data_IF_986100074258
#
_entry.id   IF_986100074258
#
_cell.length_a   1.000
_cell.length_b   1.000
_cell.length_c   1.000
_cell.angle_alpha   90.00
_cell.angle_beta   90.00
_cell.angle_gamma   90.00
#
_symmetry.space_group_name_H-M   'P 1'
#
loop_
_entity.id
_entity.type
_entity.pdbx_description
1 polymer ?
#
# COMPACT_ATOMS: atom_id res chain seq x y z
N UNK A 1 0.66 -28.34 4.96
CA UNK A 1 1.37 -27.64 3.55
C UNK A 1 2.53 -28.73 3.86
N UNK A 2 2.94 -28.75 2.81
CA UNK A 2 4.50 -29.59 2.33
C UNK A 2 5.22 -28.29 1.81
N UNK A 3 6.74 -28.13 2.59
CA UNK A 3 7.44 -26.84 2.72
C UNK A 3 8.18 -27.32 1.14
N UNK A 4 8.75 -28.01 0.52
CA UNK A 4 8.78 -28.36 -0.61
C UNK A 4 8.20 -27.73 -2.20
N UNK A 5 6.77 -28.56 -1.68
CA UNK A 5 5.53 -27.88 -2.37
C UNK A 5 5.34 -26.75 -2.29
N UNK A 6 5.71 -26.01 -1.86
CA UNK A 6 5.33 -24.53 -0.96
C UNK A 6 6.16 -23.64 -1.87
N UNK A 7 7.74 -23.85 -1.79
CA UNK A 7 8.90 -23.64 -2.32
C UNK A 7 8.69 -23.15 -3.46
N UNK A 8 8.60 -24.83 -4.60
CA UNK A 8 8.33 -24.61 -6.01
C UNK A 8 7.39 -23.85 -6.79
N UNK A 9 6.21 -23.58 -5.97
CA UNK A 9 5.02 -23.39 -6.33
C UNK A 9 5.20 -21.43 -5.89
N UNK A 10 5.98 -20.96 -5.18
CA UNK A 10 6.36 -19.78 -4.83
C UNK A 10 7.55 -19.25 -6.18
N UNK A 11 8.51 -20.42 -5.99
CA UNK A 11 9.14 -19.98 -7.55
C UNK A 11 8.21 -19.70 -8.48
N UNK A 12 7.62 -20.61 -8.99
CA UNK A 12 6.22 -19.87 -10.42
C UNK A 12 5.90 -18.86 -10.07
N UNK A 13 5.16 -18.20 -8.94
CA UNK A 13 4.51 -17.34 -8.63
C UNK A 13 5.62 -15.74 -9.16
N UNK A 14 6.87 -16.06 -8.24
CA UNK A 14 7.76 -15.29 -8.61
C UNK A 14 8.60 -15.02 -10.20
N UNK A 15 8.37 -16.14 -10.23
CA UNK A 15 8.92 -16.16 -12.38
C UNK A 15 7.59 -15.46 -12.92
N UNK A 16 6.66 -15.61 -12.46
CA UNK A 16 5.46 -14.61 -13.02
C UNK A 16 5.21 -13.25 -12.64
N UNK A 17 6.38 -12.34 -13.17
CA UNK A 17 6.70 -10.72 -12.85
C UNK A 17 5.28 -9.97 -13.00
N UNK A 18 5.38 -9.14 -11.96
CA UNK A 18 3.54 -8.47 -11.69
C UNK A 18 3.94 -6.90 -11.19
N UNK A 19 4.47 -6.61 -11.97
CA UNK A 19 4.98 -4.91 -11.75
C UNK A 19 3.43 -3.96 -11.89
N UNK A 20 3.04 -3.07 -10.39
CA UNK A 20 2.25 -2.68 -10.58
C UNK A 20 0.77 -2.33 -12.13
N UNK A 21 1.92 -1.30 -12.45
CA UNK A 21 1.36 -1.00 -14.11
C UNK A 21 1.89 -2.05 -15.20
N UNK A 22 2.21 -3.40 -14.88
CA UNK A 22 2.03 -4.27 -16.30
C UNK A 22 0.52 -5.92 -15.75
N UNK A 23 -0.49 -5.12 -16.06
CA UNK A 23 -2.03 -5.55 -16.27
C UNK A 23 -1.72 -6.96 -16.84
N UNK A 24 -0.60 -7.06 -17.76
CA UNK A 24 -0.86 -8.41 -18.52
C UNK A 24 0.17 -9.34 -17.32
N UNK A 25 1.25 -8.99 -16.61
CA UNK A 25 1.84 -9.69 -15.27
C UNK A 25 0.98 -9.79 -13.88
N UNK A 26 0.22 -9.10 -13.80
CA UNK A 26 -0.42 -9.05 -12.34
C UNK A 26 -1.89 -10.00 -12.70
N UNK A 27 -2.24 -9.84 -14.26
CA UNK A 27 -3.56 -10.90 -14.73
C UNK A 27 -2.95 -12.25 -15.21
N UNK A 28 -1.55 -12.73 -14.97
CA UNK A 28 -1.09 -13.91 -15.19
C UNK A 28 -0.90 -14.96 -13.81
N UNK A 29 -0.62 -13.81 -12.50
CA UNK A 29 -0.61 -13.64 -11.73
C UNK A 29 -2.16 -14.18 -11.15
N UNK A 30 -3.16 -13.52 -11.27
CA UNK A 30 -4.47 -13.72 -11.18
C UNK A 30 -5.19 -15.32 -11.64
N UNK A 31 -4.55 -15.56 -13.45
CA UNK A 31 -5.32 -16.79 -13.50
C UNK A 31 -4.72 -17.78 -13.10
N UNK A 32 -3.27 -17.94 -12.31
CA UNK A 32 -2.47 -18.48 -12.09
C UNK A 32 -3.47 -18.95 -10.68
N UNK A 33 -3.62 -18.31 -9.45
CA UNK A 33 -4.16 -18.15 -8.33
C UNK A 33 -5.31 -18.93 -8.75
N UNK A 34 -6.60 -18.27 -9.97
CA UNK A 34 -8.08 -18.63 -9.76
C UNK A 34 -7.85 -20.23 -10.22
N UNK A 35 -7.27 -20.44 -11.47
CA UNK A 35 -7.04 -21.70 -11.74
C UNK A 35 -6.90 -22.59 -10.68
N UNK A 36 -6.12 -22.30 -9.51
CA UNK A 36 -6.19 -23.61 -7.96
C UNK A 36 -7.31 -23.61 -7.37
N UNK A 37 -8.06 -22.48 -7.18
CA UNK A 37 -9.18 -21.90 -6.26
C UNK A 37 -10.48 -22.33 -7.29
N UNK A 38 -10.58 -22.42 -8.65
CA UNK A 38 -11.41 -23.06 -9.09
C UNK A 38 -11.50 -24.82 -8.95
N UNK A 39 -10.35 -25.41 -8.83
CA UNK A 39 -9.98 -26.82 -9.13
C UNK A 39 -10.36 -27.41 -7.22
N UNK A 40 -10.68 -26.01 -6.65
CA UNK A 40 -10.83 -26.50 -5.21
C UNK A 40 -12.54 -25.87 -4.67
N UNK A 41 -13.41 -25.59 -6.07
CA UNK A 41 -14.05 -25.56 -5.76
C UNK A 41 -14.73 -23.97 -5.51
N UNK A 42 -14.11 -23.32 -4.89
CA UNK A 42 -14.50 -21.75 -4.73
C UNK A 42 -15.21 -20.76 -5.63
N UNK A 43 -15.99 -20.38 -5.42
CA UNK A 43 -16.88 -19.19 -6.98
C UNK A 43 -15.58 -18.00 -7.01
N UNK A 44 -14.80 -18.05 -7.77
CA UNK A 44 -13.91 -17.24 -8.37
C UNK A 44 -14.58 -16.14 -9.28
N UNK A 45 -14.40 -14.81 -9.13
CA UNK A 45 -14.77 -13.70 -10.37
C UNK A 45 -13.12 -12.68 -10.71
N UNK A 46 -12.71 -12.54 -12.00
CA UNK A 46 -12.32 -11.66 -12.12
C UNK A 46 -12.85 -10.43 -12.22
N UNK A 47 -12.73 -9.15 -11.72
CA UNK A 47 -13.24 -7.71 -11.59
C UNK A 47 -12.29 -6.89 -12.49
N UNK A 48 -12.30 -6.51 -13.43
CA UNK A 48 -11.66 -5.27 -14.26
C UNK A 48 -11.98 -4.12 -13.14
N UNK A 49 -10.81 -3.40 -13.05
CA UNK A 49 -11.00 -2.10 -12.23
C UNK A 49 -9.87 -0.95 -12.95
N UNK A 50 -9.73 -1.39 -14.28
CA UNK A 50 -8.71 0.05 -15.43
C UNK A 50 -8.10 -1.00 -16.46
N UNK A 51 -7.36 -0.64 -17.11
CA UNK A 51 -6.33 -0.72 -18.30
C UNK A 51 -5.54 -0.88 -18.00
N UNK A 52 -4.92 0.04 -16.96
CA UNK A 52 -3.12 0.30 -16.54
C UNK A 52 -3.00 -0.36 -15.40
N UNK A 53 -3.79 -1.48 -15.06
CA UNK A 53 -3.46 -2.51 -14.12
C UNK A 53 -4.38 -3.97 -14.16
N UNK A 54 -3.69 -4.65 -13.55
CA UNK A 54 -4.63 -6.29 -13.83
C UNK A 54 -5.83 -5.90 -13.33
N UNK A 55 -6.63 -7.19 -13.73
CA UNK A 55 -8.03 -7.77 -12.73
C UNK A 55 -7.73 -7.83 -11.25
N UNK A 56 -8.80 -7.75 -10.28
CA UNK A 56 -8.92 -8.37 -8.99
C UNK A 56 -9.32 -9.35 -9.10
N UNK A 57 -8.36 -10.47 -8.53
CA UNK A 57 -9.77 -11.55 -8.32
C UNK A 57 -10.23 -11.73 -6.84
N UNK A 58 -11.88 -12.41 -6.85
CA UNK A 58 -12.22 -12.25 -5.95
C UNK A 58 -12.57 -14.26 -5.66
N UNK A 59 -12.53 -14.57 -4.78
CA UNK A 59 -13.05 -16.04 -4.72
C UNK A 59 -13.87 -16.18 -3.09
N UNK A 60 -14.93 -16.81 -3.47
CA UNK A 60 -15.81 -16.89 -2.15
C UNK A 60 -16.45 -18.12 -2.00
N UNK A 61 -16.10 -18.51 -0.78
CA UNK A 61 -16.02 -20.03 0.28
C UNK A 61 -17.61 -19.60 0.80
N UNK A 62 -18.41 -20.91 0.75
CA UNK A 62 -19.74 -20.49 1.88
C UNK A 62 -20.56 -19.67 1.53
N UNK A 63 -21.56 -19.59 2.05
CA UNK A 63 -22.76 -18.25 1.65
C UNK A 63 -23.59 -17.72 3.11
N UNK A 64 -24.16 -16.48 2.55
CA UNK A 64 -24.22 -15.51 3.43
C UNK A 64 -24.51 -14.12 2.95
N UNK A 65 -25.25 -13.14 3.83
CA UNK A 65 -25.06 -11.61 3.41
C UNK A 65 -23.71 -11.00 4.13
N UNK A 66 -22.84 -11.78 5.17
CA UNK A 66 -21.47 -11.41 5.73
C UNK A 66 -20.83 -12.41 5.79
N UNK A 67 -19.39 -11.90 5.62
CA UNK A 67 -18.29 -12.61 5.54
C UNK A 67 -17.94 -12.75 7.09
N UNK A 68 -17.65 -14.10 7.55
CA UNK A 68 -16.95 -14.41 8.74
C UNK A 68 -15.83 -13.79 8.64
N UNK A 69 -15.11 -14.20 7.73
CA UNK A 69 -13.27 -13.34 7.50
C UNK A 69 -13.47 -12.79 6.15
N UNK A 70 -12.51 -11.44 6.27
CA UNK A 70 -12.40 -11.05 4.21
C UNK A 70 -10.26 -11.68 4.71
N UNK A 71 -10.18 -12.84 4.12
CA UNK A 71 -8.15 -12.43 3.74
C UNK A 71 -8.07 -11.52 2.35
N UNK A 72 -7.18 -10.95 2.67
CA UNK A 72 -6.94 -9.49 1.35
C UNK A 72 -4.98 -9.63 1.28
N UNK A 73 -4.99 -9.95 0.19
CA UNK A 73 -4.00 -9.50 -0.38
C UNK A 73 -3.44 -8.88 -1.65
N UNK A 74 -1.84 -8.91 -2.16
CA UNK A 74 -1.68 -8.26 -3.43
C UNK A 74 -1.03 -8.94 -4.53
N UNK A 75 -1.49 -8.74 -5.56
CA UNK A 75 -0.44 -9.81 -6.60
C UNK A 75 0.44 -8.76 -7.30
N UNK A 76 0.67 -7.50 -7.50
CA UNK A 76 1.13 -6.42 -7.42
C UNK A 76 2.93 -6.62 -7.06
N UNK A 77 3.99 -6.04 -7.55
CA UNK A 77 5.03 -5.54 -7.07
C UNK A 77 5.52 -4.09 -7.62
N UNK A 78 6.48 -3.99 -6.70
CA UNK A 78 7.18 -2.61 -7.36
C UNK A 78 8.29 -2.70 -8.60
N UNK A 79 8.55 -4.09 -8.45
CA UNK A 79 10.03 -4.35 -9.06
C UNK A 79 9.41 -4.71 -10.86
N UNK A 80 10.12 -3.74 -12.29
CA UNK A 80 9.74 -3.94 -13.44
C UNK A 80 9.90 -5.17 -13.95
N UNK A 81 9.47 -4.78 -15.32
CA UNK A 81 9.28 -5.98 -15.99
C UNK A 81 10.60 -6.53 -16.27
N UNK A 82 10.81 -7.93 -16.50
CA UNK A 82 12.33 -8.44 -16.73
C UNK A 82 12.82 -9.07 -15.30
N UNK A 83 12.17 -8.21 -13.79
CA UNK A 83 13.79 -7.86 -12.94
C UNK A 83 13.16 -9.75 -12.56
N UNK A 84 12.07 -10.65 -12.72
CA UNK A 84 12.49 -12.05 -12.18
C UNK A 84 12.82 -12.82 -13.17
N UNK A 85 13.30 -13.00 -14.19
CA UNK A 85 14.68 -13.09 -14.91
C UNK A 85 15.97 -12.50 -14.65
N UNK A 86 15.98 -11.56 -14.56
CA UNK A 86 17.39 -11.26 -14.05
C UNK A 86 17.53 -11.28 -12.67
N UNK A 87 16.99 -11.61 -11.56
CA UNK A 87 16.66 -12.10 -10.01
C UNK A 87 16.32 -13.14 -9.78
N UNK A 88 16.38 -14.07 -10.69
CA UNK A 88 15.14 -15.29 -10.44
C UNK A 88 15.12 -16.01 -8.63
N UNK A 89 14.17 -16.61 -8.69
CA UNK A 89 14.03 -17.06 -7.39
C UNK A 89 15.38 -18.01 -6.98
N UNK A 90 15.69 -18.21 -6.00
CA UNK A 90 16.74 -18.56 -5.06
C UNK A 90 16.56 -19.30 -3.91
N UNK A 91 17.50 -20.32 -3.18
CA UNK A 91 17.48 -20.84 -1.73
C UNK A 91 18.47 -21.00 -1.39
N UNK A 92 18.96 -20.06 0.00
CA UNK A 92 20.34 -20.20 0.86
C UNK A 92 19.89 -20.40 2.20
N UNK A 93 20.31 -21.76 2.08
CA UNK A 93 19.90 -21.99 3.94
C UNK A 93 18.26 -22.14 3.76
N UNK A 94 18.46 -21.23 4.77
CA UNK A 94 16.92 -21.31 5.53
C UNK A 94 16.30 -19.97 4.67
N UNK A 95 16.60 -18.98 3.78
CA UNK A 95 16.70 -17.80 3.24
C UNK A 95 15.87 -18.41 1.95
N UNK A 96 14.72 -17.86 1.39
CA UNK A 96 14.37 -17.49 0.03
C UNK A 96 14.67 -16.09 -0.18
N UNK A 97 14.34 -16.27 -1.93
CA UNK A 97 14.97 -14.48 -2.20
C UNK A 97 14.08 -14.25 -3.68
N UNK A 98 13.93 -13.56 -3.96
CA UNK A 98 13.01 -12.98 -5.37
C UNK A 98 11.89 -12.07 -5.14
N UNK A 99 11.63 -11.28 -6.41
CA UNK A 99 11.55 -10.18 -6.32
C UNK A 99 9.95 -10.18 -6.13
N UNK A 100 8.95 -9.91 -4.81
CA UNK A 100 8.26 -9.98 -4.52
C UNK A 100 7.72 -11.18 -4.04
N UNK A 101 8.66 -12.16 -3.29
CA UNK A 101 8.51 -13.51 -2.62
C UNK A 101 7.95 -12.94 -1.47
N UNK A 102 8.32 -11.91 -0.57
CA UNK A 102 8.33 -11.64 0.67
C UNK A 102 6.87 -10.24 0.42
N UNK A 103 6.83 -9.86 -0.29
CA UNK A 103 6.10 -8.41 -0.40
C UNK A 103 5.35 -8.73 -1.89
N UNK A 104 4.13 -9.43 -1.94
CA UNK A 104 3.65 -10.44 -1.12
C UNK A 104 3.37 -11.85 -1.42
N UNK A 105 4.08 -12.39 -2.32
CA UNK A 105 3.50 -13.58 -2.98
C UNK A 105 3.74 -14.83 -2.39
N UNK A 106 4.36 -14.52 -1.31
CA UNK A 106 4.10 -15.68 0.05
C UNK A 106 2.95 -15.65 0.55
N UNK A 107 2.16 -14.87 1.13
CA UNK A 107 1.34 -14.50 1.59
C UNK A 107 -0.30 -15.03 0.95
N UNK A 108 0.19 -14.49 -0.42
CA UNK A 108 -1.28 -15.05 -1.63
C UNK A 108 -1.04 -16.30 -1.76
N UNK A 109 0.06 -17.02 -1.26
CA UNK A 109 0.29 -18.58 -1.55
C UNK A 109 -0.15 -18.97 -0.03
N UNK A 110 -0.09 -18.37 0.77
CA UNK A 110 -1.05 -19.27 1.59
C UNK A 110 -2.25 -19.17 1.86
N UNK A 111 -2.54 -17.88 1.42
CA UNK A 111 -4.18 -17.59 1.00
C UNK A 111 -4.88 -19.34 0.27
N UNK A 112 -3.69 -19.31 -1.13
CA UNK A 112 -4.23 -20.70 -1.96
C UNK A 112 -4.59 -22.13 -1.23
N UNK A 113 -3.33 -21.93 0.00
CA UNK A 113 -3.38 -23.08 0.26
C UNK A 113 -4.21 -23.57 1.80
N UNK A 114 -4.67 -22.27 2.44
CA UNK A 114 -5.15 -22.75 2.88
C UNK A 114 -7.44 -22.56 2.44
N UNK A 115 -7.47 -22.08 1.26
CA UNK A 115 -8.44 -22.05 0.70
C UNK A 115 -8.69 -23.46 0.11
N UNK A 116 -7.54 -24.45 -0.09
CA UNK A 116 -7.45 -26.05 -0.58
C UNK A 116 -7.77 -26.79 1.12
N UNK A 117 -7.53 -26.24 1.48
CA UNK A 117 -7.87 -26.88 3.35
C UNK A 117 -9.24 -26.62 3.62
N UNK A 118 -9.63 -25.65 3.93
CA UNK A 118 -10.78 -25.25 3.48
C UNK A 118 -12.27 -25.79 2.66
N UNK A 119 -11.23 -25.89 1.87
CA UNK A 119 -12.39 -26.85 0.65
C UNK A 119 -12.70 -28.49 1.25
N UNK A 120 -11.00 -29.18 1.01
CA UNK A 120 -11.06 -29.99 1.57
C UNK A 120 -11.72 -30.88 3.02
N UNK A 121 -11.65 -29.58 4.02
CA UNK A 121 -12.43 -30.18 5.34
C UNK A 121 -13.68 -29.59 5.16
N UNK A 122 -14.26 -29.15 4.04
CA UNK A 122 -15.99 -28.69 3.71
C UNK A 122 -16.24 -28.04 5.09
N UNK A 123 -15.35 -26.93 5.54
CA UNK A 123 -15.57 -25.85 6.05
C UNK A 123 -17.26 -25.25 5.96
N UNK A 124 -17.79 -25.15 7.10
CA UNK A 124 -18.77 -23.95 6.82
C UNK A 124 -18.54 -22.48 7.35
N UNK A 125 -17.66 -22.08 7.45
CA UNK A 125 -17.63 -20.45 7.11
C UNK A 125 -17.60 -19.76 6.09
N UNK A 126 -18.45 -18.94 6.24
CA UNK A 126 -18.41 -17.99 5.08
C UNK A 126 -17.05 -17.16 4.93
N UNK A 127 -16.41 -17.07 3.69
CA UNK A 127 -15.05 -16.36 3.89
C UNK A 127 -14.62 -16.18 2.26
N UNK A 128 -14.19 -14.81 1.90
CA UNK A 128 -14.41 -14.13 1.08
C UNK A 128 -12.27 -13.98 0.76
N UNK A 129 -11.54 -14.47 -0.03
CA UNK A 129 -10.81 -14.01 -0.55
C UNK A 129 -10.16 -12.66 -1.52
N UNK A 130 -9.64 -12.00 -1.40
CA UNK A 130 -9.61 -10.94 -2.48
C UNK A 130 -7.89 -10.35 -2.52
N UNK A 131 -7.45 -10.97 -3.60
CA UNK A 131 -6.26 -10.76 -4.68
C UNK A 131 -6.24 -8.84 -5.39
N UNK A 132 -5.14 -7.92 -4.71
CA UNK A 132 -5.60 -6.68 -5.50
C UNK A 132 -4.55 -6.85 -6.48
N UNK A 133 -4.19 -5.88 -7.19
CA UNK A 133 -3.28 -5.82 -8.70
C UNK A 133 -2.22 -4.77 -8.44
N UNK A 134 -2.59 -3.24 -7.45
CA UNK A 134 -2.40 -2.36 -7.71
C UNK A 134 -1.79 -1.39 -5.60
N UNK A 135 -1.71 -2.67 -4.85
CA UNK A 135 -1.12 -2.25 -3.71
C UNK A 135 -0.09 -0.93 -3.64
N UNK A 136 1.01 -1.80 -4.33
CA UNK A 136 1.97 -0.53 -4.43
C UNK A 136 2.14 0.32 -5.12
N UNK A 137 1.04 1.19 -5.74
CA UNK A 137 0.30 2.32 -6.23
C UNK A 137 -0.52 2.65 -5.24
N UNK A 138 -1.04 2.35 -4.06
CA UNK A 138 -1.65 3.16 -3.29
C UNK A 138 -3.32 2.18 -3.10
N UNK A 139 -3.38 1.22 -4.16
CA UNK A 139 -4.45 1.24 -4.46
C UNK A 139 -5.51 1.98 -5.40
N UNK A 140 -5.20 2.59 -5.75
CA UNK A 140 -5.89 3.32 -6.60
C UNK A 140 -7.34 3.03 -7.71
N UNK A 141 -7.18 1.69 -7.84
CA UNK A 141 -8.13 1.15 -8.77
C UNK A 141 -8.43 0.40 -7.99
N UNK A 142 -8.04 -0.42 -7.22
CA UNK A 142 -8.99 -1.45 -6.08
C UNK A 142 -9.70 -0.71 -5.36
N UNK A 143 -9.49 0.48 -4.62
CA UNK A 143 -9.80 0.90 -3.51
C UNK A 143 -11.34 0.96 -2.84
N UNK A 144 -12.14 1.13 -4.28
CA UNK A 144 -13.71 0.89 -4.36
C UNK A 144 -14.27 -0.52 -3.82
N UNK A 145 -13.36 -1.53 -4.40
CA UNK A 145 -13.89 -3.22 -4.39
C UNK A 145 -13.61 -3.09 -3.15
N UNK A 146 -12.33 -3.22 -2.35
CA UNK A 146 -11.69 -3.42 -1.48
C UNK A 146 -12.98 -2.85 -0.01
N UNK A 147 -13.44 -1.53 -0.27
CA UNK A 147 -13.84 -0.92 0.96
C UNK A 147 -15.19 -1.63 0.61
N UNK A 148 -15.67 -1.77 -0.29
CA UNK A 148 -17.47 -2.30 -0.53
C UNK A 148 -17.58 -3.87 -0.31
N UNK A 149 -16.56 -4.51 -0.13
CA UNK A 149 -16.75 -6.30 0.15
C UNK A 149 -16.09 -6.33 1.88
N UNK A 150 -15.04 -5.50 2.23
CA UNK A 150 -14.47 -4.68 3.86
C UNK A 150 -15.83 -4.79 4.31
N UNK A 151 -17.00 -4.02 4.00
CA UNK A 151 -18.36 -3.54 4.73
C UNK A 151 -19.13 -4.60 4.88
N UNK A 152 -19.01 -5.98 4.28
CA UNK A 152 -19.33 -6.76 4.58
C UNK A 152 -19.04 -7.88 5.21
N UNK A 153 -17.28 -7.73 6.17
CA UNK A 153 -16.79 -8.75 6.72
C UNK A 153 -17.15 -8.14 8.19
N UNK A 154 -17.01 -9.35 8.88
CA UNK A 154 -16.78 -9.12 10.41
C UNK A 154 -15.74 -8.92 11.05
N UNK A 155 -14.60 -9.50 10.19
CA UNK A 155 -13.03 -9.12 10.57
C UNK A 155 -12.46 -9.30 9.06
N UNK A 156 -11.19 -8.57 8.98
CA UNK A 156 -10.44 -8.74 7.78
C UNK A 156 -8.68 -8.99 8.21
N UNK A 157 -8.18 -9.59 7.52
CA UNK A 157 -6.84 -10.46 7.42
C UNK A 157 -5.87 -9.96 6.73
N UNK A 158 -5.00 -9.03 6.74
CA UNK A 158 -3.98 -8.83 5.83
C UNK A 158 -2.96 -9.35 5.17
N UNK A 159 -2.50 -10.40 4.18
CA UNK A 159 -1.63 -10.99 4.23
C UNK A 159 0.03 -10.71 3.75
N UNK A 160 0.26 -9.65 4.48
CA UNK A 160 1.42 -8.82 4.52
C UNK A 160 2.39 -9.72 5.11
N UNK A 161 3.99 -9.84 5.29
CA UNK A 161 4.52 -10.21 5.82
C UNK A 161 4.62 -9.87 7.48
N UNK A 162 5.09 -10.71 8.48
CA UNK A 162 4.90 -10.79 9.12
C UNK A 162 6.19 -10.01 9.53
N UNK A 163 6.29 -9.27 10.95
CA UNK A 163 8.03 -8.29 11.48
C UNK A 163 8.77 -9.95 11.52
N UNK A 164 10.50 -9.31 11.54
CA UNK A 164 11.72 -10.02 11.53
C UNK A 164 11.55 -11.37 12.84
N UNK A 165 10.68 -10.75 13.60
CA UNK A 165 10.79 -11.03 14.33
C UNK A 165 9.52 -12.55 14.91
N UNK A 166 8.49 -12.40 13.90
CA UNK A 166 7.49 -13.15 13.87
C UNK A 166 6.00 -11.99 14.54
N UNK A 167 6.47 -10.55 14.72
CA UNK A 167 5.38 -9.74 15.12
C UNK A 167 4.42 -9.56 14.03
N UNK A 168 2.90 -9.40 14.26
CA UNK A 168 1.95 -9.19 13.37
C UNK A 168 1.41 -7.53 13.96
N UNK A 169 0.95 -7.18 12.54
CA UNK A 169 0.88 -5.50 13.06
C UNK A 169 -0.38 -5.39 13.55
N UNK A 170 -1.00 -4.51 14.07
CA UNK A 170 -2.31 -3.48 14.65
C UNK A 170 -2.48 -2.51 14.37
N UNK A 171 -1.22 -1.36 14.10
CA UNK A 171 -1.36 -0.78 14.03
C UNK A 171 -0.65 0.31 12.38
N UNK A 172 -0.84 0.51 12.01
CA UNK A 172 -0.29 1.22 10.25
C UNK A 172 -0.75 2.75 10.72
N UNK A 173 0.48 3.85 10.37
CA UNK A 173 0.63 4.91 10.19
C UNK A 173 -0.17 5.88 8.99
N UNK A 174 -0.55 6.43 8.84
CA UNK A 174 -1.86 6.45 7.47
C UNK A 174 -0.30 7.71 6.84
N UNK A 175 -0.80 7.48 5.16
CA UNK A 175 0.50 7.92 4.30
C UNK A 175 -0.60 9.53 4.12
N UNK A 176 0.09 10.73 3.86
CA UNK A 176 -0.43 11.26 2.91
C UNK A 176 1.14 11.52 1.55
N UNK A 177 0.72 11.80 0.67
CA UNK A 177 1.81 12.30 -0.52
C UNK A 177 0.75 13.48 -1.15
N UNK A 178 1.90 14.31 -1.35
CA UNK A 178 1.80 16.00 -2.07
C UNK A 178 2.47 15.74 -3.33
N UNK A 179 2.07 16.48 -4.22
CA UNK A 179 3.00 17.11 -5.00
C UNK A 179 3.00 18.59 -5.27
N UNK A 180 3.59 19.43 -5.20
CA UNK A 180 3.51 20.62 -5.17
C UNK A 180 4.15 21.49 -6.51
N UNK A 181 3.71 22.38 -7.23
CA UNK A 181 4.00 22.66 -8.57
C UNK A 181 3.94 24.28 -8.22
N UNK A 182 5.00 24.50 -8.46
CA UNK A 182 5.63 25.93 -8.32
C UNK A 182 5.65 26.85 -9.70
N UNK A 183 4.85 27.92 -10.17
CA UNK A 183 5.20 28.40 -11.60
C UNK A 183 5.70 29.88 -11.24
N UNK A 184 6.50 30.16 -11.99
CA UNK A 184 7.10 31.64 -11.86
C UNK A 184 7.42 32.27 -12.68
N UNK A 185 8.48 32.98 -13.31
CA UNK A 185 8.59 34.10 -14.72
C UNK A 185 9.96 33.46 -14.63
N UNK A 186 10.23 33.01 -15.88
CA UNK A 186 11.75 33.35 -16.80
C UNK A 186 12.36 34.63 -16.50
N UNK A 187 13.60 35.13 -16.76
CA UNK A 187 14.37 36.26 -16.53
C UNK A 187 15.82 35.69 -17.11
N UNK A 188 16.77 36.70 -17.44
CA UNK A 188 18.15 36.82 -17.13
C UNK A 188 18.43 37.35 -15.72
N UNK A 189 19.15 36.38 -15.25
CA UNK A 189 19.41 37.01 -13.57
C UNK A 189 20.33 37.48 -13.13
N UNK A 190 21.45 38.17 -14.75
CA UNK A 190 21.87 38.59 -14.85
C UNK A 190 21.84 40.29 -15.22
N UNK A 191 20.71 40.59 -16.21
CA UNK A 191 20.73 41.29 -17.04
C UNK A 191 19.04 42.13 -16.12
N UNK A 192 18.03 41.52 -16.02
CA UNK A 192 16.76 42.03 -15.64
C UNK A 192 16.15 40.82 -14.92
N UNK A 193 16.85 40.55 -13.61
CA UNK A 193 16.15 39.25 -12.65
C UNK A 193 15.11 39.69 -11.80
N UNK A 194 15.09 41.25 -11.77
CA UNK A 194 13.73 41.92 -11.32
C UNK A 194 12.38 41.49 -11.89
N UNK A 195 12.21 41.11 -13.27
CA UNK A 195 11.04 40.88 -14.26
C UNK A 195 10.90 39.19 -14.13
N UNK A 196 11.87 38.42 -13.40
CA UNK A 196 11.85 37.22 -12.98
C UNK A 196 11.27 36.91 -11.71
N UNK A 197 10.49 35.54 -11.29
CA UNK A 197 9.70 35.52 -10.26
C UNK A 197 10.32 33.57 -9.98
N UNK A 198 10.86 33.94 -9.30
CA UNK A 198 11.95 32.48 -9.31
C UNK A 198 10.76 31.50 -8.36
N UNK A 199 10.68 30.41 -9.31
CA UNK A 199 9.75 29.56 -8.48
C UNK A 199 10.72 28.59 -7.42
N UNK A 200 12.21 28.44 -8.02
CA UNK A 200 12.62 27.65 -7.62
C UNK A 200 13.10 28.11 -6.12
N UNK A 201 13.42 29.53 -6.07
CA UNK A 201 13.46 29.98 -4.37
C UNK A 201 12.14 29.79 -3.80
N UNK A 202 11.15 30.40 -4.36
CA UNK A 202 9.86 29.95 -3.57
C UNK A 202 9.63 28.51 -2.88
N UNK A 203 9.90 27.54 -3.69
CA UNK A 203 10.08 25.84 -3.40
C UNK A 203 10.89 26.31 -2.10
N UNK A 204 12.38 26.55 -2.04
CA UNK A 204 13.17 26.81 -0.87
C UNK A 204 12.45 26.81 0.00
N UNK A 205 12.35 28.35 -0.10
CA UNK A 205 11.32 28.70 1.13
C UNK A 205 10.32 27.88 2.00
N UNK A 206 9.01 27.54 0.93
CA UNK A 206 8.34 26.16 1.12
C UNK A 206 9.01 25.45 2.30
N UNK A 207 10.54 24.63 1.87
CA UNK A 207 10.84 23.49 2.03
C UNK A 207 11.33 23.68 3.52
N UNK A 208 11.59 24.94 4.35
CA UNK A 208 11.66 24.94 5.78
C UNK A 208 10.71 25.00 6.19
N UNK A 209 9.16 25.43 5.63
CA UNK A 209 7.90 25.38 6.38
C UNK A 209 7.58 24.12 6.36
N UNK A 210 8.09 23.12 5.01
CA UNK A 210 7.33 21.64 4.99
C UNK A 210 7.59 21.24 6.09
N UNK A 211 9.05 20.84 6.31
CA UNK A 211 10.11 20.28 7.75
C UNK A 211 9.55 20.96 8.94
N UNK A 212 8.90 21.85 9.14
CA UNK A 212 8.02 22.34 10.21
C UNK A 212 6.82 21.38 10.56
N UNK A 213 6.50 20.83 10.01
CA UNK A 213 4.64 20.31 9.94
C UNK A 213 5.58 19.22 10.53
N UNK A 214 6.89 18.25 10.38
CA UNK A 214 6.60 17.06 11.51
C UNK A 214 6.58 17.88 13.13
N UNK A 215 5.82 16.63 13.55
CA UNK A 215 5.73 16.53 14.87
C UNK A 215 6.02 15.34 15.50
N UNK A 216 7.09 15.33 16.04
CA UNK A 216 7.61 13.74 16.78
C UNK A 216 6.85 13.41 18.26
N UNK A 217 6.14 14.17 18.58
CA UNK A 217 5.50 13.89 19.94
C UNK A 217 4.11 13.12 19.96
N UNK A 218 3.36 13.64 18.69
CA UNK A 218 2.39 12.88 17.49
C UNK A 218 2.84 11.71 16.49
N UNK A 219 3.67 11.46 16.92
CA UNK A 219 4.48 10.49 15.45
C UNK A 219 4.62 11.22 14.22
N UNK A 220 4.31 12.05 13.92
CA UNK A 220 4.14 13.05 12.20
C UNK A 220 5.43 12.92 12.19
N UNK A 221 5.89 12.24 10.72
CA UNK A 221 6.69 12.82 10.00
C UNK A 221 6.89 13.36 8.45
N UNK A 222 7.63 14.06 8.20
CA UNK A 222 7.34 14.91 7.23
C UNK A 222 8.72 14.41 6.15
N UNK A 223 8.93 13.72 4.86
CA UNK A 223 9.99 14.44 4.21
C UNK A 223 9.94 14.89 2.58
N UNK A 224 10.62 15.30 2.15
CA UNK A 224 10.48 15.99 1.29
C UNK A 224 11.27 15.27 -0.07
N UNK A 225 10.64 13.86 -0.50
CA UNK A 225 11.80 13.16 -1.17
C UNK A 225 12.01 13.33 -2.42
N UNK A 226 11.47 14.44 -3.42
CA UNK A 226 11.97 14.69 -4.59
C UNK A 226 11.93 16.51 -4.54
N UNK A 227 13.35 17.10 -5.40
CA UNK A 227 12.75 18.51 -5.84
C UNK A 227 13.23 18.52 -7.15
N UNK A 228 12.68 19.16 -8.39
CA UNK A 228 13.24 19.25 -9.65
C UNK A 228 12.80 20.71 -9.82
N UNK A 229 13.72 21.24 -10.61
CA UNK A 229 13.62 22.77 -11.18
C UNK A 229 14.65 23.26 -11.68
N UNK A 230 13.80 24.68 -12.76
CA UNK A 230 15.28 25.84 -12.97
C UNK A 230 15.88 24.76 -14.30
N UNK A 231 16.21 25.48 -15.23
CA UNK A 231 17.23 24.99 -16.46
C UNK A 231 18.29 25.51 -17.05
N UNK A 232 18.76 26.34 -16.43
CA UNK A 232 20.45 27.42 -16.01
C UNK A 232 20.48 27.96 -15.23
N UNK A 233 21.54 28.44 -14.63
CA UNK A 233 22.08 28.90 -13.48
C UNK A 233 21.80 30.32 -13.76
N UNK A 234 22.05 31.03 -15.54
CA UNK A 234 21.92 32.27 -15.86
C UNK A 234 20.19 32.58 -15.97
N UNK A 235 19.84 32.00 -15.72
CA UNK A 235 18.09 32.17 -16.02
C UNK A 235 17.14 32.06 -14.75
N UNK A 236 16.19 33.20 -13.83
CA UNK A 236 15.48 32.91 -13.21
C UNK A 236 14.87 32.14 -12.99
N UNK A 237 14.28 30.40 -12.32
CA UNK A 237 13.51 29.49 -12.59
C UNK A 237 12.18 29.94 -12.88
N UNK A 238 11.37 29.57 -13.65
CA UNK A 238 9.89 29.84 -13.60
C UNK A 238 9.10 28.28 -13.74
N UNK A 239 9.92 27.35 -13.47
CA UNK A 239 9.46 26.24 -12.99
C UNK A 239 10.16 25.34 -11.69
N UNK A 240 9.35 25.07 -11.02
CA UNK A 240 9.81 24.08 -10.03
C UNK A 240 8.63 22.90 -9.48
N UNK A 241 9.24 21.94 -9.27
CA UNK A 241 7.95 20.91 -8.15
C UNK A 241 9.04 20.23 -7.21
N UNK A 242 7.92 19.81 -5.95
CA UNK A 242 8.86 19.00 -5.39
C UNK A 242 7.06 17.97 -4.61
N UNK A 243 7.78 16.91 -4.16
CA UNK A 243 6.99 15.72 -3.67
C UNK A 243 7.08 15.30 -2.59
N UNK A 244 6.04 15.44 -1.37
CA UNK A 244 6.50 15.16 -0.12
C UNK A 244 5.44 14.12 0.27
N UNK A 245 6.39 12.94 1.43
CA UNK A 245 5.86 12.03 1.71
C UNK A 245 5.46 13.07 3.86
N UNK A 246 4.02 12.07 3.92
CA UNK A 246 3.89 12.40 4.83
C UNK A 246 3.20 11.26 5.79
N UNK A 247 3.98 10.95 7.14
CA UNK A 247 3.23 10.13 7.72
C UNK A 247 2.92 10.44 8.89
N UNK A 248 1.33 10.08 9.36
CA UNK A 248 0.44 10.17 10.37
C UNK A 248 0.17 9.13 11.38
N UNK A 249 -0.54 9.21 12.68
CA UNK A 249 -0.91 8.55 13.66
C UNK A 249 -1.99 8.39 13.73
N UNK A 250 -2.55 9.55 13.28
CA UNK A 250 -4.35 10.22 13.56
C UNK A 250 -4.97 11.41 12.34
N UNK A 251 -5.89 11.29 11.70
CA UNK A 251 -6.52 12.12 10.50
C UNK A 251 -6.42 13.40 10.77
N UNK A 252 -6.56 13.63 11.99
CA UNK A 252 -5.90 15.00 12.38
C UNK A 252 -5.26 15.70 12.13
N UNK A 253 -3.80 14.83 12.31
CA UNK A 253 -2.75 15.50 11.79
C UNK A 253 -2.16 15.26 10.19
N UNK A 254 -2.91 14.65 9.67
CA UNK A 254 -2.95 14.74 8.13
C UNK A 254 -4.31 15.51 7.52
N UNK A 255 -5.29 16.30 8.35
CA UNK A 255 -5.86 17.03 7.70
C UNK A 255 -4.73 18.54 8.65
N UNK A 256 -4.25 18.83 9.50
CA UNK A 256 -3.72 19.83 9.96
C UNK A 256 -2.51 20.09 8.60
N UNK A 257 -1.78 18.92 7.89
CA UNK A 257 -0.80 19.36 7.22
C UNK A 257 -1.58 19.43 5.78
N UNK A 258 -2.95 18.84 5.50
CA UNK A 258 -3.27 19.35 4.23
C UNK A 258 -3.79 21.01 4.31
N UNK A 259 -4.35 21.28 5.11
CA UNK A 259 -4.64 22.31 5.35
C UNK A 259 -3.51 23.47 5.67
N UNK A 260 -2.57 23.17 6.06
CA UNK A 260 -1.64 24.09 5.73
C UNK A 260 -0.85 24.54 4.34
N UNK A 261 -0.62 23.32 3.78
CA UNK A 261 -0.30 23.66 2.50
C UNK A 261 -1.09 24.20 1.32
N UNK A 262 -2.42 23.74 1.73
CA UNK A 262 -3.21 24.40 0.75
C UNK A 262 -3.58 26.28 1.07
N UNK A 263 -3.25 26.27 2.09
CA UNK A 263 -3.32 27.40 2.78
C UNK A 263 -2.00 28.24 2.19
N UNK A 264 -1.19 28.19 2.38
CA UNK A 264 0.07 28.58 2.03
C UNK A 264 0.23 28.64 0.75
N UNK A 265 -0.18 27.92 -0.22
CA UNK A 265 -0.66 28.09 -1.41
C UNK A 265 -1.37 29.15 -2.37
N UNK A 266 -2.21 29.97 -1.09
CA UNK A 266 -2.85 31.32 -1.15
C UNK A 266 -2.43 32.23 -1.22
N UNK A 267 -0.77 32.35 -0.26
CA UNK A 267 -0.13 33.37 -0.30
C UNK A 267 1.11 32.98 -0.40
N UNK A 268 1.50 33.15 -1.70
CA UNK A 268 3.05 32.59 -1.90
C UNK A 268 4.00 33.86 -1.26
N UNK A 269 5.05 33.78 -1.33
CA UNK A 269 6.28 34.69 -0.73
C UNK A 269 6.63 35.37 -1.71
N UNK A 270 6.42 35.12 -3.13
CA UNK A 270 6.19 36.02 -4.04
C UNK A 270 4.92 36.05 -4.71
N UNK A 271 4.36 36.85 -4.97
CA UNK A 271 2.99 36.72 -5.16
C UNK A 271 2.93 36.66 -6.86
N UNK A 272 3.92 36.61 -7.57
CA UNK A 272 3.94 36.46 -9.04
C UNK A 272 3.96 34.99 -9.18
N UNK A 273 4.77 34.28 -8.33
CA UNK A 273 4.62 32.46 -8.28
C UNK A 273 3.68 32.26 -7.79
N UNK A 274 3.06 31.21 -8.81
CA UNK A 274 1.74 30.46 -8.64
C UNK A 274 1.91 29.03 -8.05
N UNK A 275 1.44 28.93 -6.71
CA UNK A 275 1.73 27.69 -6.33
C UNK A 275 0.37 26.81 -6.57
N UNK A 276 0.63 25.10 -6.77
CA UNK A 276 -0.29 24.52 -6.44
C UNK A 276 -0.20 23.19 -5.98
N UNK A 277 -1.11 22.76 -5.20
CA UNK A 277 -1.00 21.30 -4.09
C UNK A 277 -1.97 20.47 -4.72
N UNK A 278 -1.11 19.47 -5.55
CA UNK A 278 -1.85 18.04 -5.89
C UNK A 278 -1.77 17.01 -5.18
N UNK A 279 -2.68 15.86 -4.38
CA UNK A 279 -2.65 15.05 -3.64
C UNK A 279 -3.40 15.18 -2.56
N UNK A 280 -2.98 14.61 -1.44
CA UNK A 280 -3.42 14.53 -0.16
C UNK A 280 -3.22 13.41 0.74
N UNK A 281 -4.29 12.60 1.33
CA UNK A 281 -4.11 11.51 2.47
C UNK A 281 -4.48 10.67 1.25
N UNK A 282 -4.06 8.87 1.04
CA UNK A 282 -3.93 7.97 0.29
C UNK A 282 -4.49 6.96 1.34
N UNK A 283 -3.87 7.11 2.49
CA UNK A 283 -4.30 6.01 3.93
C UNK A 283 -4.30 6.39 4.39
N UNK A 284 -5.79 6.32 5.03
CA UNK A 284 -6.00 6.92 6.37
C UNK A 284 -5.09 5.77 7.20
N UNK A 285 -5.07 6.46 8.45
CA UNK A 285 -4.55 5.78 9.05
C UNK A 285 -4.76 4.14 10.13
N UNK A 286 -4.43 3.16 10.56
CA UNK A 286 -5.14 1.60 10.92
C UNK A 286 -4.29 2.12 12.09
N UNK A 287 -5.72 2.19 12.87
CA UNK A 287 -5.86 2.12 14.42
C UNK A 287 -6.24 0.71 15.14
N UNK A 288 -6.38 0.40 16.02
CA UNK A 288 -6.95 -0.48 16.58
C UNK A 288 -7.92 -0.16 17.34
N UNK A 289 -9.19 -0.75 17.11
CA UNK A 289 -10.39 -0.30 18.14
C UNK A 289 -10.57 -1.55 18.68
N UNK A 290 -11.80 -1.63 19.75
CA UNK A 290 -11.89 -2.30 21.12
C UNK A 290 -11.99 -3.74 20.54
N UNK A 291 -12.80 -3.82 18.97
CA UNK A 291 -13.21 -5.10 18.39
C UNK A 291 -11.89 -5.51 17.60
N UNK A 292 -11.15 -4.67 16.96
CA UNK A 292 -9.58 -5.25 17.08
C UNK A 292 -8.74 -6.00 17.84
N UNK A 293 -8.71 -5.15 19.32
CA UNK A 293 -8.19 -6.15 20.03
C UNK A 293 -8.73 -7.37 21.04
N UNK A 294 -10.12 -7.39 20.25
CA UNK A 294 -10.88 -9.12 20.99
C UNK A 294 -10.09 -9.59 19.52
N UNK A 295 -10.44 -9.29 18.35
CA UNK A 295 -9.75 -10.11 17.41
C UNK A 295 -8.31 -10.67 17.47
N UNK A 296 -7.34 -9.41 17.53
CA UNK A 296 -5.63 -9.67 18.33
C UNK A 296 -6.02 -10.91 19.20
N UNK A 297 -6.51 -10.74 20.60
CA UNK A 297 -6.71 -12.01 21.84
C UNK A 297 -7.33 -13.50 20.71
N UNK A 298 -8.31 -13.42 19.67
CA UNK A 298 -8.74 -14.36 19.18
C UNK A 298 -7.54 -15.13 18.18
N UNK A 299 -6.53 -14.60 17.79
CA UNK A 299 -5.78 -14.73 17.26
C UNK A 299 -4.81 -15.45 17.87
N UNK A 300 -4.30 -14.94 18.68
CA UNK A 300 -3.16 -15.34 19.97
C UNK A 300 -3.85 -16.72 20.92
N UNK A 301 -5.03 -16.85 20.59
CA UNK A 301 -5.55 -18.22 21.79
C UNK A 301 -5.59 -19.19 20.70
N UNK A 302 -5.60 -18.55 18.68
CA UNK A 302 -5.49 -19.76 17.99
C UNK A 302 -4.09 -20.08 17.51
N UNK A 303 -2.95 -19.19 18.23
CA UNK A 303 -2.27 -19.68 17.55
C UNK A 303 -1.46 -20.60 18.87
N UNK A 304 -1.74 -20.06 20.28
CA UNK A 304 -1.70 -21.23 20.88
C UNK A 304 -1.65 -22.54 21.09
N UNK A 305 -3.01 -23.04 20.19
CA UNK A 305 -3.39 -24.39 20.11
C UNK A 305 -2.49 -24.99 19.00
N UNK A 306 -1.67 -24.32 18.31
CA UNK A 306 -0.90 -25.05 17.61
C UNK A 306 0.28 -24.57 17.90
N UNK A 307 0.84 -24.95 18.83
CA UNK A 307 2.24 -24.15 19.76
C UNK A 307 2.59 -22.77 19.26
N UNK A 308 2.36 -22.04 18.55
CA UNK A 308 3.09 -20.69 18.49
C UNK A 308 2.46 -19.68 19.21
N UNK A 309 3.73 -18.94 19.25
CA UNK A 309 3.42 -17.47 20.07
C UNK A 309 3.84 -16.59 19.15
N UNK A 310 3.27 -14.90 19.07
CA UNK A 310 3.88 -14.01 18.56
C UNK A 310 3.51 -12.90 18.87
N UNK A 311 4.27 -11.36 18.88
CA UNK A 311 3.65 -10.26 19.87
C UNK A 311 2.61 -9.60 18.68
N UNK A 312 2.86 -8.09 19.20
CA UNK A 312 2.04 -7.07 18.64
C UNK A 312 2.57 -5.70 18.72
N UNK A 313 2.91 -5.49 16.86
CA UNK A 313 3.68 -4.24 16.89
C UNK A 313 2.94 -3.04 15.98
N UNK A 314 3.53 -2.11 15.97
CA UNK A 314 3.70 -0.61 14.58
C UNK A 314 4.03 -0.59 13.56
N UNK A 315 3.86 -0.08 12.47
CA UNK A 315 4.21 0.10 11.55
C UNK A 315 3.91 1.57 10.80
N UNK A 316 5.68 2.13 10.09
CA UNK A 316 5.48 3.45 10.01
C UNK A 316 5.00 2.72 8.21
N UNK A 317 4.83 2.07 7.73
CA UNK A 317 4.95 1.24 6.40
C UNK A 317 3.09 0.88 6.22
N UNK A 318 2.19 1.42 5.31
CA UNK A 318 0.75 1.50 5.03
C UNK A 318 1.17 -0.39 4.38
N UNK A 319 -0.91 -0.42 4.10
CA UNK A 319 -1.07 -1.27 3.68
C UNK A 319 -2.60 -1.32 3.13
N UNK A 320 -3.08 -2.20 2.53
CA UNK A 320 -4.97 -1.88 2.39
C UNK A 320 -5.15 -2.19 3.31
N UNK A 321 -4.94 -2.67 4.25
CA UNK A 321 -5.20 -2.97 6.04
C UNK A 321 -5.67 -1.38 6.25
N UNK A 322 -4.77 -0.11 5.68
CA UNK A 322 -5.41 1.04 6.47
C UNK A 322 -6.71 1.49 5.82
N UNK A 323 -6.76 0.58 4.81
CA UNK A 323 -8.08 1.00 4.10
C UNK A 323 -9.91 0.58 4.98
N UNK A 324 -9.58 -0.66 5.34
CA UNK A 324 -10.16 -1.58 5.94
C UNK A 324 -10.35 -0.75 6.95
N UNK A 325 -9.41 -0.56 7.98
CA UNK A 325 -9.22 -0.29 9.56
C UNK A 325 -10.05 0.66 9.14
N UNK A 326 -9.93 1.95 8.55
CA UNK A 326 -10.66 3.53 8.43
C UNK A 326 -12.32 2.99 8.29
N UNK A 327 -12.53 1.48 8.19
CA UNK A 327 -13.97 1.86 7.93
C UNK A 327 -14.68 1.27 9.39
N UNK A 328 -14.10 1.27 10.30
CA UNK A 328 -14.17 0.97 12.02
C UNK A 328 -14.32 -1.04 11.66
N UNK A 329 -13.45 -1.75 10.88
CA UNK A 329 -13.76 -3.25 10.62
C UNK A 329 -12.42 -3.24 11.45
N UNK A 330 -12.56 -4.76 11.95
CA UNK A 330 -11.52 -5.07 12.63
C UNK A 330 -10.64 -6.06 11.85
N UNK A 331 -9.44 -5.37 11.44
CA UNK A 331 -8.37 -5.37 10.82
C UNK A 331 -7.28 -5.74 11.33
N UNK A 332 -6.49 -6.74 11.30
CA UNK A 332 -5.12 -7.18 11.63
C UNK A 332 -4.12 -7.44 10.42
N UNK A 333 -2.99 -7.42 10.65
CA UNK A 333 -1.95 -7.24 9.36
C UNK A 333 -0.70 -7.80 9.69
N UNK A 334 0.22 -8.27 8.43
CA UNK A 334 1.36 -8.78 8.75
C UNK A 334 1.33 -10.28 9.27
N UNK A 335 0.43 -11.36 8.52
CA UNK A 335 0.16 -12.87 8.71
C UNK A 335 1.19 -13.54 8.24
#
# INVERSE_FOLDING_TARGET
>A
MNETIFLEELKELVALGSFSRDAVGTGKVAAWIKKRLDAAAWRTKLISVGKEVGPILRAEWGKGKTYDVLLLGHMDTVFPAGTAVERPFSTEGDDFKGPGASDMKCGDLFMVHLAEDLAREKSSGHVLLLFTPDEEISSVYSRPVIEGEARKAKAVLIMESARPNGDLVKERKGISKYRLIFEGIAAHAGVNPDQGASAVHECMRWGQQIVGLANPQKGTTVNIGTIMGGTAANVVADHCECVIDARVKDEAEGQRIDEALRAWAKTPFDDRVKVMVEGGMKRPPMNPSEKTEALCRKAEEAAKKVGLSFGWTKSGGGSDGNLTAALGISTIDGL
#
